data_IF_896444630319
#
_entry.id   IF_896444630319
#
_cell.length_a   1.000
_cell.length_b   1.000
_cell.length_c   1.000
_cell.angle_alpha   90.00
_cell.angle_beta   90.00
_cell.angle_gamma   90.00
#
_symmetry.space_group_name_H-M   'P 1'
#
loop_
_entity.id
_entity.type
_entity.pdbx_description
1 polymer ?
#
# COMPACT_ATOMS: atom_id res chain seq x y z
N UNK A 1 -16.11 42.89 -7.42
CA UNK A 1 -14.69 42.35 -7.68
C UNK A 1 -14.51 41.11 -8.91
N UNK A 2 -14.37 41.31 -9.85
CA UNK A 2 -14.03 40.71 -11.24
C UNK A 2 -12.36 39.81 -10.46
N UNK A 3 -12.21 38.88 -9.90
CA UNK A 3 -11.16 38.28 -9.86
C UNK A 3 -10.54 37.52 -10.82
N UNK A 4 -9.81 37.41 -11.76
CA UNK A 4 -9.07 37.28 -12.83
C UNK A 4 -9.56 35.47 -13.60
N UNK A 5 -10.56 35.28 -14.15
CA UNK A 5 -10.70 34.68 -14.94
C UNK A 5 -9.53 34.30 -16.10
N UNK A 6 -8.40 33.87 -15.68
CA UNK A 6 -7.50 34.06 -16.40
C UNK A 6 -7.54 32.61 -16.34
N UNK A 7 -7.92 32.23 -18.47
CA UNK A 7 -7.57 30.86 -18.80
C UNK A 7 -5.81 30.51 -18.38
N UNK A 8 -6.24 29.21 -17.81
CA UNK A 8 -4.59 28.17 -17.06
C UNK A 8 -4.31 27.59 -18.52
N UNK A 9 -2.67 28.71 -18.60
CA UNK A 9 -2.23 28.08 -19.62
C UNK A 9 -1.65 26.86 -19.41
N UNK A 10 -1.47 25.69 -19.49
CA UNK A 10 -0.84 24.51 -19.03
C UNK A 10 0.60 24.74 -19.88
N UNK A 11 1.65 24.93 -18.75
CA UNK A 11 2.91 25.05 -19.13
C UNK A 11 3.58 24.06 -20.06
N UNK A 12 3.93 24.12 -21.05
CA UNK A 12 4.20 23.31 -21.70
C UNK A 12 5.16 22.09 -21.53
N UNK A 13 5.18 21.00 -21.24
CA UNK A 13 5.93 20.26 -20.57
C UNK A 13 7.58 19.94 -20.79
N UNK A 14 8.36 20.69 -19.81
CA UNK A 14 10.17 20.72 -19.80
C UNK A 14 10.51 19.48 -20.38
N UNK A 15 9.85 18.11 -20.44
CA UNK A 15 10.69 16.53 -20.27
C UNK A 15 10.26 16.81 -21.73
N UNK A 16 11.44 17.13 -22.72
CA UNK A 16 11.82 17.11 -24.20
C UNK A 16 12.32 15.86 -24.42
N UNK A 17 13.03 14.64 -23.02
CA UNK A 17 13.81 13.56 -23.73
C UNK A 17 12.73 12.61 -24.40
N UNK A 18 13.16 11.35 -24.65
CA UNK A 18 12.96 10.24 -24.03
C UNK A 18 13.22 9.47 -23.19
N UNK A 19 12.03 8.76 -21.92
CA UNK A 19 12.00 8.03 -20.95
C UNK A 19 13.37 6.46 -21.15
N UNK A 20 13.78 6.75 -20.42
CA UNK A 20 15.43 5.59 -20.62
C UNK A 20 14.57 4.18 -20.78
N UNK A 21 15.43 3.46 -21.43
CA UNK A 21 15.00 2.34 -21.81
C UNK A 21 14.29 1.19 -20.92
N UNK A 22 13.29 0.70 -20.13
CA UNK A 22 12.78 -0.31 -19.51
C UNK A 22 14.15 -0.67 -18.93
N UNK A 23 14.39 -1.05 -17.77
CA UNK A 23 15.58 -2.18 -17.56
C UNK A 23 15.66 -3.23 -17.84
N UNK A 24 16.59 -4.20 -18.21
CA UNK A 24 16.42 -5.14 -19.26
C UNK A 24 16.81 -6.46 -18.28
N UNK A 25 16.65 -6.28 -16.94
CA UNK A 25 16.00 -7.15 -16.05
C UNK A 25 15.01 -7.56 -16.16
N UNK A 26 15.19 -9.40 -15.98
CA UNK A 26 14.23 -10.22 -15.74
C UNK A 26 12.86 -9.12 -14.89
N UNK A 27 11.68 -9.48 -15.54
CA UNK A 27 10.69 -8.48 -14.60
C UNK A 27 10.56 -9.17 -14.33
N UNK A 28 10.62 -8.74 -12.46
CA UNK A 28 10.51 -9.25 -10.99
C UNK A 28 9.03 -9.16 -11.06
N UNK A 29 8.63 -10.64 -10.02
CA UNK A 29 6.89 -10.66 -10.12
C UNK A 29 6.35 -9.40 -9.10
N UNK A 30 5.24 -9.05 -9.20
CA UNK A 30 4.65 -7.81 -8.14
C UNK A 30 5.11 -8.08 -6.95
N UNK A 31 4.91 -9.51 -6.36
CA UNK A 31 5.40 -9.63 -5.43
C UNK A 31 6.67 -9.39 -4.82
N UNK A 32 7.78 -9.87 -5.70
CA UNK A 32 9.23 -9.68 -5.45
C UNK A 32 9.20 -8.05 -5.19
N UNK A 33 8.52 -6.82 -5.97
CA UNK A 33 8.82 -5.53 -5.64
C UNK A 33 8.43 -5.07 -4.37
N UNK A 34 7.11 -6.09 -3.65
CA UNK A 34 6.59 -5.62 -2.41
C UNK A 34 7.50 -6.06 -1.41
N UNK A 35 8.25 -7.27 -1.58
CA UNK A 35 9.00 -7.81 -0.57
C UNK A 35 10.56 -7.07 -1.01
N UNK A 36 10.88 -5.92 -2.08
CA UNK A 36 12.02 -5.43 -2.04
C UNK A 36 11.73 -3.95 -1.50
N UNK A 37 10.70 -3.29 -1.00
CA UNK A 37 10.20 -2.35 -0.68
C UNK A 37 10.16 -2.77 1.02
N UNK A 38 9.46 -3.73 1.53
CA UNK A 38 8.74 -4.03 2.70
C UNK A 38 10.12 -5.30 3.73
N UNK A 39 10.53 -5.62 2.91
CA UNK A 39 11.26 -6.71 3.41
C UNK A 39 10.22 -8.04 3.83
N UNK A 40 10.66 -9.19 3.70
CA UNK A 40 9.90 -10.33 4.52
C UNK A 40 10.23 -9.82 5.84
N UNK A 41 11.02 -9.94 6.09
CA UNK A 41 11.29 -9.78 8.15
C UNK A 41 10.23 -8.90 8.53
N UNK A 42 9.89 -8.00 8.06
CA UNK A 42 8.79 -7.39 8.42
C UNK A 42 7.45 -7.74 8.26
N UNK A 43 7.17 -8.18 7.75
CA UNK A 43 5.68 -9.52 7.83
C UNK A 43 6.25 -9.78 9.47
N UNK A 44 7.37 -10.52 9.34
CA UNK A 44 7.41 -11.61 10.80
C UNK A 44 7.01 -10.99 12.01
N UNK A 45 7.64 -9.23 11.82
CA UNK A 45 8.11 -8.42 13.29
C UNK A 45 6.49 -8.21 13.28
N UNK A 46 5.49 -7.61 12.44
CA UNK A 46 4.26 -7.39 12.49
C UNK A 46 3.85 -8.62 12.94
N UNK A 47 3.44 -9.92 12.57
CA UNK A 47 3.13 -10.70 12.99
C UNK A 47 2.90 -11.32 14.86
N UNK A 48 4.63 -11.17 15.10
CA UNK A 48 5.34 -11.29 15.93
C UNK A 48 4.73 -10.17 17.13
N UNK A 49 4.67 -8.96 16.61
CA UNK A 49 4.18 -7.98 18.22
C UNK A 49 2.52 -7.79 18.16
N UNK A 50 1.87 -7.89 16.98
CA UNK A 50 0.71 -8.04 16.55
C UNK A 50 0.00 -9.74 17.91
N UNK A 51 0.53 -10.46 17.50
CA UNK A 51 0.28 -11.71 18.89
C UNK A 51 0.49 -11.92 20.29
N UNK A 52 1.96 -10.60 20.36
CA UNK A 52 2.49 -10.32 21.83
C UNK A 52 1.53 -9.22 22.72
N UNK A 53 0.73 -8.67 21.59
CA UNK A 53 0.13 -7.37 21.96
C UNK A 53 -1.38 -8.05 22.00
N UNK A 54 -1.64 -8.99 21.63
CA UNK A 54 -3.18 -9.40 22.00
C UNK A 54 -3.05 -10.42 22.83
N UNK A 55 -2.01 -10.86 23.48
CA UNK A 55 -1.95 -11.78 24.73
C UNK A 55 -1.93 -10.57 25.83
N UNK A 56 -1.33 -9.55 26.08
CA UNK A 56 -1.22 -8.26 26.43
C UNK A 56 -2.62 -7.61 26.80
N UNK A 57 -3.08 -7.70 26.03
CA UNK A 57 -4.56 -7.13 25.77
C UNK A 57 -5.69 -8.27 26.75
N UNK A 58 -5.64 -9.65 25.79
CA UNK A 58 -6.57 -9.99 26.97
C UNK A 58 -5.81 -11.71 26.19
N UNK A 59 -4.78 -12.34 27.93
CA UNK A 59 -4.35 -13.52 27.78
C UNK A 59 -5.52 -14.40 27.36
N UNK A 60 -6.90 -14.56 27.93
CA UNK A 60 -8.07 -15.59 27.24
C UNK A 60 -8.44 -15.65 26.28
N UNK A 61 -8.15 -14.51 25.45
CA UNK A 61 -8.13 -15.04 23.83
C UNK A 61 -7.12 -14.69 23.28
N UNK A 62 -6.18 -15.04 23.06
CA UNK A 62 -5.33 -14.96 22.17
C UNK A 62 -5.49 -14.70 20.18
N UNK A 63 -5.24 -13.86 19.51
CA UNK A 63 -5.56 -13.65 18.14
C UNK A 63 -4.62 -14.63 17.51
N UNK A 64 -3.53 -15.30 17.50
CA UNK A 64 -2.61 -15.93 16.95
C UNK A 64 -2.47 -15.91 15.43
N UNK A 65 -2.30 -14.72 14.87
CA UNK A 65 -2.05 -14.28 13.72
C UNK A 65 -0.57 -15.28 13.19
N UNK A 66 -1.17 -15.64 12.45
CA UNK A 66 0.08 -16.45 11.27
C UNK A 66 0.33 -15.45 10.41
N UNK A 67 1.86 -16.20 9.54
CA UNK A 67 2.45 -15.52 8.27
C UNK A 67 1.20 -15.19 7.12
N UNK A 68 0.59 -16.38 6.69
CA UNK A 68 -0.53 -16.21 6.08
C UNK A 68 -1.75 -15.16 6.12
N UNK A 69 -2.12 -15.06 7.71
CA UNK A 69 -2.99 -14.28 7.85
C UNK A 69 -3.08 -12.91 7.67
N UNK A 70 -1.59 -12.72 8.28
CA UNK A 70 -1.04 -11.61 8.14
C UNK A 70 -0.89 -10.65 6.52
N UNK A 71 -0.52 -11.70 5.59
CA UNK A 71 -0.02 -11.32 4.29
C UNK A 71 -1.63 -11.60 3.83
N UNK A 72 -2.55 -11.95 4.06
CA UNK A 72 -3.99 -11.90 3.35
C UNK A 72 -4.25 -10.61 3.93
N UNK A 73 -4.18 -10.21 5.25
CA UNK A 73 -4.27 -8.56 5.50
C UNK A 73 -4.24 -7.38 4.74
N UNK A 74 -2.68 -7.75 4.62
CA UNK A 74 -1.73 -6.61 3.66
C UNK A 74 -2.51 -6.82 2.83
N UNK A 75 -2.93 -7.82 1.79
CA UNK A 75 -3.53 -7.83 0.95
C UNK A 75 -5.27 -6.95 0.67
N UNK A 76 -5.92 -7.21 1.68
CA UNK A 76 -6.62 -6.56 1.92
C UNK A 76 -6.83 -5.11 1.79
N UNK A 77 -5.96 -4.72 2.64
CA UNK A 77 -5.62 -3.14 2.72
C UNK A 77 -5.16 -2.38 1.47
N UNK A 78 -4.30 -3.13 0.57
CA UNK A 78 -3.73 -2.88 -0.48
C UNK A 78 -5.03 -2.86 -1.21
N UNK A 79 -5.69 -3.67 -1.86
CA UNK A 79 -6.90 -3.58 -2.55
C UNK A 79 -8.40 -2.78 -1.44
N UNK A 80 -8.18 -2.06 -0.22
CA UNK A 80 -8.96 -1.43 -0.10
C UNK A 80 -8.49 0.12 -0.60
N UNK A 81 -7.02 0.93 -0.85
CA UNK A 81 -6.60 1.97 -1.58
C UNK A 81 -6.93 1.64 -2.79
N UNK A 82 -7.06 0.33 -3.88
CA UNK A 82 -7.14 0.67 -4.82
C UNK A 82 -8.75 0.59 -5.50
N UNK A 83 -9.47 0.08 -4.57
CA UNK A 83 -10.93 0.13 -4.72
C UNK A 83 -11.50 0.94 -3.54
N UNK A 84 -12.33 2.32 -4.03
CA UNK A 84 -13.01 3.02 -3.32
C UNK A 84 -14.37 2.07 -2.59
N UNK A 85 -14.31 1.77 -1.51
CA UNK A 85 -15.71 1.34 -1.36
C UNK A 85 -16.65 2.38 -1.27
N UNK A 86 -17.98 2.17 -1.70
CA UNK A 86 -18.99 2.69 -1.85
C UNK A 86 -18.96 3.28 -0.45
N UNK A 87 -19.51 4.67 -0.34
CA UNK A 87 -19.66 5.45 0.85
C UNK A 87 -20.44 4.59 1.39
N UNK A 88 -20.51 4.18 2.78
CA UNK A 88 -21.49 3.84 3.59
C UNK A 88 -22.01 5.00 4.14
N UNK A 89 -23.38 5.18 3.42
CA UNK A 89 -24.50 6.20 4.01
C UNK A 89 -24.54 4.94 5.02
N UNK A 90 -24.35 5.52 6.54
CA UNK A 90 -24.95 5.52 7.45
C UNK A 90 -26.25 6.11 7.72
N UNK A 91 -27.33 5.62 6.89
CA UNK A 91 -28.41 6.30 7.34
C UNK A 91 -29.24 5.98 9.16
#
# INVERSE_FOLDING_TARGET
MHWKQKQFATPVAAFASTLPAPPTHVELQPIDYFYAMFGQESIRLLMDQSNLYSVQKDPNKPVRVTEMKMNRFIGVLMMTGVYSFPEQRIF
#
